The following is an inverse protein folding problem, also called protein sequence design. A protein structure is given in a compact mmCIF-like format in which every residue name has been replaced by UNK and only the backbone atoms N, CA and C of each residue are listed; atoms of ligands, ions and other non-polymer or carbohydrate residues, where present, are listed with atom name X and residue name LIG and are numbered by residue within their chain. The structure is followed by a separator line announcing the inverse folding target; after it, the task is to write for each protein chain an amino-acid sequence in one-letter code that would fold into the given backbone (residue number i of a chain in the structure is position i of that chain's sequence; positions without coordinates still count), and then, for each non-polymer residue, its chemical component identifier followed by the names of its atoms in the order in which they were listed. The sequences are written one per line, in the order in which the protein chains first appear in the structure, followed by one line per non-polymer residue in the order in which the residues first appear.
data_IF_218483743627
#
_entry.id   IF_218483743627
#
_cell.length_a   1.000
_cell.length_b   1.000
_cell.length_c   1.000
_cell.angle_alpha   90.00
_cell.angle_beta   90.00
_cell.angle_gamma   90.00
#
_symmetry.space_group_name_H-M   'P 1'
#
loop_
_entity.id
_entity.type
_entity.pdbx_description
1 polymer ?
#
# COMPACT_ATOMS: atom_id res chain seq x y z
N UNK A 1 -2.62 -4.17 6.23
CA UNK A 1 -2.10 -3.47 5.59
C UNK A 1 -1.61 -1.92 5.69
N UNK A 2 -0.72 -1.53 5.13
CA UNK A 2 -0.10 -0.19 5.64
C UNK A 2 -0.78 1.31 4.85
N UNK A 3 -0.91 1.82 5.00
CA UNK A 3 -1.43 3.22 4.56
C UNK A 3 -0.98 4.25 4.78
N UNK A 4 0.31 5.13 3.91
CA UNK A 4 0.78 6.24 3.73
C UNK A 4 0.48 7.40 2.87
N UNK A 5 0.91 8.31 3.51
CA UNK A 5 0.55 9.85 2.08
C UNK A 5 1.63 9.70 1.76
N UNK A 6 3.20 9.46 1.91
CA UNK A 6 4.24 8.97 1.26
C UNK A 6 5.04 7.67 1.07
N UNK A 7 5.06 6.75 0.36
CA UNK A 7 5.92 5.66 0.75
C UNK A 7 7.19 5.42 0.39
N UNK A 8 7.84 5.14 1.92
CA UNK A 8 9.19 4.93 1.61
C UNK A 8 9.66 3.67 2.15
N UNK A 9 10.67 3.20 2.12
CA UNK A 9 11.27 2.19 2.32
C UNK A 9 11.02 2.05 3.78
N UNK A 10 10.81 2.06 4.96
CA UNK A 10 10.53 2.10 6.26
C UNK A 10 9.01 1.61 6.45
N UNK A 11 8.21 2.24 5.57
CA UNK A 11 6.86 1.82 5.68
C UNK A 11 6.71 0.35 5.15
N UNK A 12 7.44 -0.13 4.13
CA UNK A 12 7.84 -1.53 3.66
C UNK A 12 8.32 -2.20 5.02
N UNK A 13 9.59 -1.78 5.60
CA UNK A 13 9.83 -2.69 6.61
C UNK A 13 9.14 -2.98 7.77
N UNK A 14 8.29 -1.76 8.07
CA UNK A 14 7.33 -1.89 9.19
C UNK A 14 6.28 -2.90 8.60
N UNK A 15 5.40 -3.22 7.63
CA UNK A 15 4.35 -3.86 6.61
C UNK A 15 5.43 -5.61 7.04
N UNK A 16 6.56 -5.80 6.88
CA UNK A 16 7.44 -6.84 6.61
C UNK A 16 7.29 -7.28 8.08
N UNK A 17 7.68 -6.63 9.03
CA UNK A 17 8.06 -7.30 10.65
C UNK A 17 6.10 -7.14 10.81
N UNK A 18 5.38 -6.76 10.80
CA UNK A 18 3.84 -7.31 11.12
C UNK A 18 3.78 -8.45 10.21
N UNK A 19 3.90 -8.61 8.90
CA UNK A 19 3.35 -9.91 7.97
C UNK A 19 4.15 -11.48 9.09
N UNK A 20 5.54 -11.17 9.18
CA UNK A 20 6.77 -12.08 9.84
C UNK A 20 5.71 -12.29 11.01
N UNK A 21 5.41 -11.23 11.92
CA UNK A 21 4.73 -11.94 13.28
C UNK A 21 3.32 -12.50 13.03
N UNK A 22 2.81 -12.40 12.22
CA UNK A 22 1.23 -12.50 12.37
C UNK A 22 1.45 -14.27 11.50
N UNK A 23 2.28 -14.03 10.58
CA UNK A 23 1.96 -15.83 9.22
C UNK A 23 3.36 -16.44 10.72
N UNK A 24 3.42 -16.23 11.51
CA UNK A 24 3.93 -17.22 12.54
C UNK A 24 2.69 -18.24 13.53
N UNK A 25 1.41 -17.61 13.46
CA UNK A 25 0.56 -18.16 13.66
C UNK A 25 -0.24 -18.80 12.71
N UNK A 26 -0.22 -20.28 12.76
CA UNK A 26 -0.74 -21.02 12.20
C UNK A 26 -2.39 -21.23 11.87
N UNK A 27 -3.08 -20.33 12.66
CA UNK A 27 -4.51 -19.74 12.66
C UNK A 27 -4.90 -18.54 11.80
N UNK A 28 -3.49 -18.07 12.24
CA UNK A 28 -3.97 -16.67 11.19
C UNK A 28 -3.47 -17.00 9.49
N UNK A 29 -1.91 -17.36 9.45
CA UNK A 29 -1.60 -17.63 8.34
C UNK A 29 -2.88 -18.51 7.27
N UNK A 30 -2.48 -18.42 6.01
CA UNK A 30 -1.20 -17.23 5.41
C UNK A 30 -1.88 -15.48 5.68
N UNK A 31 -1.48 -14.69 6.07
CA UNK A 31 -1.32 -13.06 6.00
C UNK A 31 -0.93 -12.57 5.02
N UNK A 32 -1.28 -12.02 4.15
CA UNK A 32 -0.73 -11.02 2.91
C UNK A 32 -0.66 -9.53 3.12
N UNK A 33 0.49 -8.90 2.49
CA UNK A 33 0.41 -7.60 2.71
C UNK A 33 0.25 -6.55 1.95
N UNK A 34 -0.90 -5.45 1.89
CA UNK A 34 -1.04 -4.63 0.88
C UNK A 34 -0.24 -3.33 1.58
N UNK A 35 0.47 -2.22 0.88
CA UNK A 35 0.90 -1.27 0.92
C UNK A 35 0.27 -0.01 -0.11
N UNK A 36 -0.04 0.16 0.28
CA UNK A 36 -1.17 1.85 -0.23
C UNK A 36 -0.40 3.03 0.52
N UNK A 37 -0.12 3.66 -0.93
CA UNK A 37 0.07 5.15 -0.67
C UNK A 37 -0.38 6.26 -1.76
N UNK A 38 -0.43 7.63 -1.78
CA UNK A 38 -0.44 8.39 -2.69
C UNK A 38 0.19 8.15 -3.64
N UNK A 39 1.50 8.40 -2.45
CA UNK A 39 2.88 8.13 -4.01
C UNK A 39 3.66 7.07 -3.16
N UNK A 40 4.34 5.96 -4.05
CA UNK A 40 5.31 5.58 -3.36
C UNK A 40 6.46 5.66 -4.30
N UNK A 41 7.46 5.45 -3.64
CA UNK A 41 9.22 5.98 -4.22
C UNK A 41 9.90 4.37 -5.12
N UNK A 42 10.29 4.59 -6.18
CA UNK A 42 10.78 3.25 -6.71
C UNK A 42 11.48 2.23 -5.82
N UNK A 43 12.33 2.88 -5.29
CA UNK A 43 13.07 1.35 -4.33
C UNK A 43 11.86 1.07 -3.02
N UNK A 44 11.26 1.48 -2.38
CA UNK A 44 9.96 1.08 -1.71
C UNK A 44 9.14 0.00 -2.30
N UNK A 45 8.62 0.73 -3.80
CA UNK A 45 7.92 -0.30 -4.62
C UNK A 45 8.56 -1.78 -4.87
N UNK A 46 10.09 -1.18 -5.32
CA UNK A 46 10.89 -2.61 -6.05
C UNK A 46 10.94 -3.12 -4.32
N UNK A 47 11.43 -2.77 -3.30
CA UNK A 47 11.49 -3.72 -1.76
C UNK A 47 10.11 -4.63 -1.58
N UNK A 48 8.98 -3.70 -1.74
CA UNK A 48 7.62 -4.08 -1.12
C UNK A 48 7.34 -5.56 -2.35
N UNK A 49 7.53 -5.35 -3.75
CA UNK A 49 7.28 -6.13 -4.69
C UNK A 49 7.97 -7.84 -4.23
N UNK A 50 9.49 -7.43 -3.82
CA UNK A 50 10.23 -8.73 -3.70
C UNK A 50 9.91 -9.29 -2.54
N UNK A 51 9.30 -8.81 -1.22
CA UNK A 51 8.56 -9.45 -0.08
C UNK A 51 7.57 -9.72 -0.57
N UNK A 52 7.27 -9.74 -1.76
CA UNK A 52 5.22 -10.42 -2.23
C UNK A 52 4.37 -9.81 -1.61
N UNK A 53 4.37 -7.95 -1.09
CA UNK A 53 3.95 -6.95 -0.84
C UNK A 53 2.99 -6.60 -1.82
N UNK A 54 1.86 -6.28 -2.16
CA UNK A 54 0.48 -6.00 -2.95
C UNK A 54 0.75 -4.39 -3.07
N UNK A 55 1.35 -3.15 -3.90
CA UNK A 55 1.70 -2.23 -3.51
C UNK A 55 0.83 -1.65 -4.33
N UNK A 56 -0.41 -0.71 -3.50
CA UNK A 56 -1.28 0.28 -4.34
C UNK A 56 -1.08 1.74 -4.31
N UNK A 57 -0.72 2.33 -5.17
CA UNK A 57 -1.40 4.13 -5.64
C UNK A 57 -2.75 4.20 -5.43
N UNK A 58 -3.31 5.33 -4.30
CA UNK A 58 -4.23 6.00 -3.58
C UNK A 58 -4.69 6.90 -4.36
N UNK A 59 -5.47 7.42 -5.24
CA UNK A 59 -5.64 8.57 -6.05
C UNK A 59 -6.98 9.34 -4.52
N UNK A 60 -6.02 10.29 -3.67
CA UNK A 60 -6.72 10.93 -2.87
C UNK A 60 -7.88 11.95 -3.02
N UNK A 61 -7.76 12.22 -4.82
CA UNK A 61 -8.53 13.26 -5.48
C UNK A 61 -10.16 12.42 -5.66
N UNK A 62 -10.10 11.45 -5.96
CA UNK A 62 -11.29 10.31 -5.75
C UNK A 62 -11.60 9.53 -4.67
N UNK A 63 -10.97 9.38 -3.72
CA UNK A 63 -11.16 8.94 -2.21
C UNK A 63 -11.73 10.08 -1.76
N UNK A 64 -11.63 11.82 -1.33
CA UNK A 64 -12.05 12.72 -0.81
C UNK A 64 -13.86 13.25 -1.16
N UNK A 65 -14.57 12.29 -2.13
CA UNK A 65 -15.66 12.97 -2.78
C UNK A 65 -15.71 14.15 -3.66
N UNK A 66 -14.42 14.47 -3.88
CA UNK A 66 -14.19 15.05 -5.54
C UNK A 66 -14.37 14.25 -6.26
N UNK A 67 -15.69 14.08 -6.60
CA UNK A 67 -16.23 14.05 -7.49
C UNK A 67 -16.27 15.12 -8.58
N UNK A 68 -14.90 15.36 -9.23
CA UNK A 68 -15.59 16.12 -10.25
C UNK A 68 -15.85 15.32 -11.68
N UNK A 69 -17.29 15.23 -11.67
CA UNK A 69 -18.17 15.57 -12.51
C UNK A 69 -17.83 16.54 -13.16
N UNK A 70 -17.20 17.10 -13.40
CA UNK A 70 -16.50 18.39 -14.63
C UNK A 70 -16.46 17.62 -15.63
N UNK A 71 -17.79 17.84 -16.23
CA UNK A 71 -18.35 17.77 -17.82
C UNK A 71 -16.94 17.90 -18.82
N UNK A 72 -16.75 16.99 -18.76
CA UNK A 72 -16.18 17.12 -20.63
C UNK A 72 -17.22 17.03 -21.56
N UNK A 73 -16.78 18.77 -21.36
CA UNK A 73 -17.43 19.54 -22.76
C UNK A 73 -16.40 18.84 -23.80
N UNK A 74 -17.30 18.42 -25.05
CA UNK A 74 -16.39 18.60 -26.19
C UNK A 74 -15.10 17.08 -26.36
#
# INVERSE_FOLDING_TARGET
MEIKRRGEIDGVEQLTRYLELLNRDSVLAPVKGVFAAQQIKPQARILATDRGIRCLTLDYDTMRGMDSGEYRLF
#
